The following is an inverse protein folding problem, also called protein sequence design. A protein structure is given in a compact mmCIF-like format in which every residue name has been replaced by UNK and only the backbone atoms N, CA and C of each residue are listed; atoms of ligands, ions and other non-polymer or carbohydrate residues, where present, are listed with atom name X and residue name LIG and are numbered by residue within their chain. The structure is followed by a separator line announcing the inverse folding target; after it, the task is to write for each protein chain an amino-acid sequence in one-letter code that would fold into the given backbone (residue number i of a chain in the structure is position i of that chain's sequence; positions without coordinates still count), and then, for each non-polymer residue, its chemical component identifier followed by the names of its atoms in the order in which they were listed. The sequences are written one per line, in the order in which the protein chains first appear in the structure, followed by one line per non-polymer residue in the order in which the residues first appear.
data_IF_897924398138
#
_entry.id   IF_897924398138
#
_cell.length_a   1.000
_cell.length_b   1.000
_cell.length_c   1.000
_cell.angle_alpha   90.00
_cell.angle_beta   90.00
_cell.angle_gamma   90.00
#
_symmetry.space_group_name_H-M   'P 1'
#
loop_
_entity.id
_entity.type
_entity.pdbx_description
1 polymer ?
#
# COMPACT_ATOMS: atom_id res chain seq x y z
N UNK A 1 -28.12 44.10 -13.10
CA UNK A 1 -29.30 42.70 -11.76
C UNK A 1 -28.24 41.36 -13.08
N UNK A 2 -27.90 40.75 -11.83
CA UNK A 2 -26.92 39.65 -11.67
C UNK A 2 -27.67 38.41 -12.05
N UNK A 3 -27.45 37.59 -12.71
CA UNK A 3 -27.33 35.82 -12.34
C UNK A 3 -27.19 35.14 -13.70
N UNK A 4 -25.24 34.86 -13.04
CA UNK A 4 -24.88 33.74 -13.93
C UNK A 4 -25.08 32.70 -13.11
N UNK A 5 -25.52 31.81 -13.48
CA UNK A 5 -26.14 30.02 -13.23
C UNK A 5 -25.02 29.34 -12.52
N UNK A 6 -24.42 29.36 -11.77
CA UNK A 6 -23.28 28.79 -11.11
C UNK A 6 -23.36 27.52 -12.16
N UNK A 7 -21.95 27.41 -12.01
CA UNK A 7 -21.68 25.77 -12.75
C UNK A 7 -21.55 24.81 -11.88
N UNK A 8 -22.49 23.76 -12.00
CA UNK A 8 -22.68 22.95 -10.74
C UNK A 8 -21.05 22.10 -10.79
N UNK A 9 -20.25 22.23 -9.97
CA UNK A 9 -19.10 21.42 -9.34
C UNK A 9 -19.59 19.96 -8.82
N UNK A 10 -18.82 19.18 -9.71
CA UNK A 10 -19.36 18.01 -9.57
C UNK A 10 -18.67 17.85 -8.21
N UNK A 11 -19.49 17.07 -7.58
CA UNK A 11 -18.70 16.79 -5.60
C UNK A 11 -17.62 15.56 -6.70
N UNK A 12 -16.56 16.14 -6.65
CA UNK A 12 -15.33 14.74 -6.06
C UNK A 12 -15.81 13.58 -4.79
N UNK A 13 -16.27 12.33 -5.44
CA UNK A 13 -16.40 11.56 -4.33
C UNK A 13 -15.49 11.00 -3.60
N UNK A 14 -14.96 11.83 -2.72
CA UNK A 14 -13.84 11.63 -1.21
C UNK A 14 -14.65 9.82 -0.76
N UNK A 15 -13.76 8.81 -1.33
CA UNK A 15 -14.14 7.70 -0.45
C UNK A 15 -13.66 8.08 0.82
N UNK A 16 -15.23 7.24 1.96
CA UNK A 16 -14.27 7.69 3.07
C UNK A 16 -13.89 6.47 3.80
N UNK A 17 -12.46 6.26 4.07
CA UNK A 17 -11.45 5.55 4.42
C UNK A 17 -11.96 4.76 5.59
N UNK A 18 -11.82 3.60 5.63
CA UNK A 18 -13.04 3.29 7.17
C UNK A 18 -11.52 2.92 8.21
N UNK A 19 -11.12 3.71 8.99
CA UNK A 19 -9.82 3.13 9.58
C UNK A 19 -9.58 2.50 10.25
N UNK A 20 -11.33 1.84 10.92
CA UNK A 20 -11.84 1.06 11.92
C UNK A 20 -11.14 -0.73 11.02
N UNK A 21 -11.67 -0.29 9.36
CA UNK A 21 -11.27 -1.59 9.26
C UNK A 21 -10.00 -2.16 8.25
N UNK A 22 -8.96 -1.02 8.55
CA UNK A 22 -7.73 -0.92 8.05
C UNK A 22 -7.30 -1.89 8.52
N UNK A 23 -6.51 -2.81 8.24
CA UNK A 23 -5.03 -4.10 8.92
C UNK A 23 -4.13 -2.61 8.79
N UNK A 24 -4.00 -2.63 9.85
CA UNK A 24 -2.79 -1.76 10.24
C UNK A 24 -1.50 -2.66 10.20
N UNK A 25 -1.45 -4.12 10.41
CA UNK A 25 0.01 -4.74 10.45
C UNK A 25 0.16 -4.94 9.00
N UNK A 26 -0.82 -4.48 7.78
CA UNK A 26 -0.31 -4.34 6.34
C UNK A 26 0.53 -3.36 5.95
N UNK A 27 -0.04 -1.93 6.64
CA UNK A 27 1.10 -0.90 6.45
C UNK A 27 2.56 -1.31 7.20
N UNK A 28 2.35 -1.93 8.59
CA UNK A 28 3.72 -2.51 8.95
C UNK A 28 4.63 -3.26 8.20
N UNK A 29 3.61 -4.17 7.54
CA UNK A 29 4.54 -5.22 6.74
C UNK A 29 4.88 -4.46 5.24
N UNK A 30 4.53 -3.60 4.76
CA UNK A 30 4.74 -2.76 3.35
C UNK A 30 5.74 -1.82 3.80
N UNK A 31 6.02 -1.22 5.11
CA UNK A 31 6.74 -0.41 5.19
C UNK A 31 8.34 -0.98 5.54
N UNK A 32 8.23 -2.18 6.50
CA UNK A 32 9.56 -3.25 6.67
C UNK A 32 9.99 -3.97 5.33
N UNK A 33 8.31 -4.24 3.98
CA UNK A 33 9.09 -4.33 3.01
C UNK A 33 10.22 -4.06 1.94
N UNK A 34 9.77 -2.05 2.01
CA UNK A 34 10.22 -1.59 1.43
C UNK A 34 11.92 -0.75 2.07
N UNK A 35 11.82 -1.23 3.40
CA UNK A 35 13.13 -0.85 4.16
C UNK A 35 14.00 -2.34 3.95
N UNK A 36 13.79 -3.27 4.13
CA UNK A 36 14.47 -4.75 4.30
C UNK A 36 14.73 -5.18 2.36
N UNK A 37 14.01 -4.84 1.96
CA UNK A 37 14.10 -5.68 0.04
C UNK A 37 14.13 -7.15 0.41
N UNK A 38 13.93 -7.38 1.05
CA UNK A 38 13.73 -8.95 1.66
C UNK A 38 12.56 -9.04 2.77
N UNK A 39 11.91 -10.46 2.02
CA UNK A 39 10.55 -10.90 2.83
C UNK A 39 11.20 -11.92 4.24
N UNK A 40 12.05 -12.26 4.28
CA UNK A 40 12.71 -13.30 5.52
C UNK A 40 13.40 -11.71 6.52
N UNK A 41 14.18 -10.89 6.60
CA UNK A 41 14.74 -9.91 6.92
C UNK A 41 13.39 -9.05 7.69
N UNK A 42 12.53 -8.70 6.62
CA UNK A 42 11.33 -8.00 7.22
C UNK A 42 10.46 -8.67 7.62
N UNK A 43 10.74 -10.04 7.91
CA UNK A 43 9.96 -10.81 9.07
C UNK A 43 10.46 -10.84 10.27
N UNK A 44 11.81 -10.82 10.34
CA UNK A 44 12.48 -11.66 11.87
C UNK A 44 12.34 -9.36 12.04
N UNK A 45 12.39 -8.49 11.15
CA UNK A 45 12.57 -7.09 11.69
C UNK A 45 10.92 -6.76 13.19
N UNK A 46 9.91 -7.45 12.09
CA UNK A 46 8.59 -7.51 12.64
C UNK A 46 8.00 -8.46 13.68
N UNK A 47 9.67 -9.67 14.18
CA UNK A 47 8.94 -10.74 14.56
C UNK A 47 7.57 -11.39 14.41
N UNK A 48 7.88 -11.71 13.00
CA UNK A 48 6.65 -12.27 12.54
C UNK A 48 7.42 -13.53 11.65
N UNK A 49 6.58 -14.92 11.76
CA UNK A 49 7.15 -15.67 10.76
C UNK A 49 7.37 -14.92 8.93
N UNK A 50 8.05 -15.92 8.19
CA UNK A 50 8.00 -15.51 7.21
C UNK A 50 6.58 -15.92 6.41
N UNK A 51 5.82 -16.96 7.15
CA UNK A 51 4.47 -17.35 6.41
C UNK A 51 3.58 -16.51 6.26
N UNK A 52 3.66 -15.52 7.62
CA UNK A 52 2.95 -14.56 7.88
C UNK A 52 3.03 -13.38 7.48
N UNK A 53 4.30 -13.00 6.66
CA UNK A 53 4.92 -11.59 6.03
C UNK A 53 4.92 -12.30 4.61
N UNK A 54 4.63 -13.37 4.52
CA UNK A 54 4.12 -13.75 3.15
C UNK A 54 2.62 -13.52 2.79
N UNK A 55 1.84 -13.85 3.54
CA UNK A 55 0.59 -13.79 3.73
C UNK A 55 0.44 -11.89 3.48
N UNK A 56 0.69 -11.48 4.70
CA UNK A 56 0.78 -9.93 4.58
C UNK A 56 0.92 -9.29 2.97
N UNK A 57 2.12 -10.09 2.37
CA UNK A 57 2.42 -9.28 0.97
C UNK A 57 0.82 -9.72 0.17
N UNK A 58 0.70 -10.84 0.16
CA UNK A 58 -0.08 -11.50 -0.91
C UNK A 58 -1.40 -10.25 -0.79
N UNK A 59 -2.08 -10.39 0.23
CA UNK A 59 -3.23 -9.01 0.83
C UNK A 59 -2.87 -7.88 0.70
N UNK A 60 -1.80 -7.79 0.92
CA UNK A 60 -1.14 -5.90 0.52
C UNK A 60 -1.13 -6.39 -1.68
N UNK A 61 -0.96 -6.92 -1.85
CA UNK A 61 -1.44 -7.07 -3.57
C UNK A 61 -2.36 -7.34 -3.82
N UNK A 62 -3.59 -7.99 -3.35
CA UNK A 62 -4.54 -7.72 -3.60
C UNK A 62 -5.39 -6.71 -3.27
N UNK A 63 -5.36 -5.83 -2.30
CA UNK A 63 -5.94 -4.37 -2.07
C UNK A 63 -5.61 -3.60 -2.80
N UNK A 64 -3.75 -3.42 -3.67
CA UNK A 64 -3.68 -2.32 -4.62
C UNK A 64 -4.06 -2.92 -6.07
N UNK A 65 -4.58 -3.66 -6.36
CA UNK A 65 -4.29 -4.86 -7.43
C UNK A 65 -2.89 -5.11 -8.24
N UNK A 66 -1.88 -5.23 -7.71
CA UNK A 66 -0.55 -4.46 -8.20
C UNK A 66 0.88 -5.58 -7.75
N UNK A 67 1.29 -6.07 -8.37
CA UNK A 67 2.70 -7.09 -7.51
C UNK A 67 3.24 -6.17 -6.36
N UNK A 68 3.19 -4.83 -6.41
CA UNK A 68 3.88 -4.17 -5.04
C UNK A 68 5.41 -4.15 -5.11
N UNK A 69 6.05 -5.58 -5.26
CA UNK A 69 7.45 -5.94 -5.04
C UNK A 69 7.79 -7.03 -6.17
N UNK A 70 8.74 -7.29 -7.15
CA UNK A 70 9.31 -7.98 -8.17
C UNK A 70 10.66 -8.74 -7.53
N UNK A 71 10.64 -9.71 -7.59
CA UNK A 71 11.78 -10.46 -7.21
C UNK A 71 13.21 -10.18 -8.36
N UNK A 72 14.47 -9.58 -8.03
CA UNK A 72 15.34 -9.24 -8.91
C UNK A 72 16.47 -9.99 -8.21
N UNK A 73 16.57 -11.37 -9.00
CA UNK A 73 17.97 -12.04 -8.05
C UNK A 73 17.60 -12.15 -6.57
N UNK A 74 18.11 -12.23 -5.40
CA UNK A 74 17.98 -12.31 -4.24
C UNK A 74 16.79 -11.47 -3.46
N UNK A 75 16.98 -10.06 -4.21
CA UNK A 75 16.31 -8.69 -3.61
C UNK A 75 14.76 -8.57 -3.91
N UNK A 76 13.99 -7.85 -3.49
CA UNK A 76 12.81 -7.59 -3.68
C UNK A 76 13.34 -5.92 -4.47
N UNK A 77 12.62 -5.35 -5.39
CA UNK A 77 12.61 -4.30 -6.21
C UNK A 77 11.47 -3.63 -6.18
N UNK A 78 10.60 -2.76 -5.67
CA UNK A 78 9.22 -2.28 -5.80
C UNK A 78 9.13 -1.78 -7.07
N UNK A 79 7.89 -1.62 -7.28
CA UNK A 79 7.06 -1.61 -8.34
C UNK A 79 6.59 0.43 -8.69
N UNK A 80 7.08 1.11 -9.84
CA UNK A 80 6.27 2.54 -9.48
C UNK A 80 5.27 2.74 -8.78
N UNK A 81 4.38 1.82 -8.52
CA UNK A 81 2.89 2.33 -7.99
C UNK A 81 3.19 1.94 -6.50
N UNK A 82 3.81 1.11 -5.74
CA UNK A 82 4.23 1.18 -4.28
C UNK A 82 4.97 2.65 -4.18
N UNK A 83 5.89 3.37 -4.93
CA UNK A 83 7.22 4.53 -5.04
C UNK A 83 5.87 5.61 -4.62
N UNK A 84 4.79 5.80 -5.71
CA UNK A 84 3.89 6.91 -5.70
C UNK A 84 2.68 6.65 -3.93
N UNK A 85 2.81 5.78 -3.74
CA UNK A 85 1.99 5.57 -2.16
C UNK A 85 2.62 6.25 -1.47
N UNK A 86 4.01 6.15 -1.51
CA UNK A 86 4.94 6.93 -0.40
C UNK A 86 4.93 8.30 -0.56
N UNK A 87 5.07 8.84 -1.43
CA UNK A 87 5.36 10.37 -1.79
C UNK A 87 4.08 10.99 -1.48
N UNK A 88 3.03 10.77 -0.96
CA UNK A 88 1.87 11.39 -0.83
C UNK A 88 0.93 11.86 0.54
#
# INVERSE_FOLDING_TARGET
MINAGRKRISRVNVRTFDIGKFDLNLLRALHMLLRERNVTRAANELHVTQQAMSGSLKRLRQHFDDPLFIRVGQHLEPTPMVLIFIES
#
